data_IF_663496115623
#
_entry.id   IF_663496115623
#
_cell.length_a   1.000
_cell.length_b   1.000
_cell.length_c   1.000
_cell.angle_alpha   90.00
_cell.angle_beta   90.00
_cell.angle_gamma   90.00
#
_symmetry.space_group_name_H-M   'P 1'
#
loop_
_entity.id
_entity.type
_entity.pdbx_description
1 polymer ?
#
# COMPACT_ATOMS: atom_id res chain seq x y z
N UNK A 1 -3.36 17.84 -9.32
CA UNK A 1 -3.38 17.28 -8.13
C UNK A 1 -2.05 16.40 -8.49
N UNK A 2 -1.43 15.57 -7.35
CA UNK A 2 -0.34 14.96 -7.56
C UNK A 2 -0.80 13.82 -6.37
N UNK A 3 -0.41 12.20 -6.50
CA UNK A 3 -0.34 11.63 -6.07
C UNK A 3 1.45 11.22 -5.43
N UNK A 4 1.84 10.70 -4.46
CA UNK A 4 2.93 9.93 -4.05
C UNK A 4 2.67 9.04 -3.63
N UNK A 5 3.24 7.58 -4.22
CA UNK A 5 2.94 6.51 -3.66
C UNK A 5 4.08 5.73 -3.40
N UNK A 6 3.89 5.02 -2.10
CA UNK A 6 4.88 4.14 -1.77
C UNK A 6 4.30 2.74 -1.39
N UNK A 7 5.45 1.41 -1.84
CA UNK A 7 4.67 0.33 -1.85
C UNK A 7 5.57 -0.60 -0.87
N UNK A 8 5.14 -1.26 0.21
CA UNK A 8 5.80 -2.26 0.77
C UNK A 8 5.25 -3.89 0.00
N UNK A 9 6.71 -4.61 0.47
CA UNK A 9 6.43 -5.54 -0.43
C UNK A 9 7.25 -6.65 0.21
N UNK A 10 6.27 -7.93 0.33
CA UNK A 10 7.12 -9.36 1.11
C UNK A 10 8.33 -9.41 1.14
N UNK A 11 9.63 -9.76 1.63
CA UNK A 11 10.90 -9.95 1.68
C UNK A 11 11.45 -10.62 2.61
N UNK A 12 12.93 -10.91 2.28
CA UNK A 12 13.42 -11.71 2.88
C UNK A 12 15.07 -11.24 2.82
N UNK A 13 15.56 -11.67 3.93
CA UNK A 13 17.34 -11.08 4.45
C UNK A 13 17.58 -12.07 3.39
N UNK A 14 19.08 -11.65 2.59
CA UNK A 14 20.02 -11.96 1.90
C UNK A 14 20.46 -13.36 1.56
N UNK A 15 19.09 -14.08 1.15
CA UNK A 15 19.22 -15.25 0.72
C UNK A 15 18.98 -15.51 -0.36
N UNK A 16 20.27 -16.31 -1.14
CA UNK A 16 20.10 -16.88 -2.29
C UNK A 16 19.20 -17.72 -2.47
N UNK A 17 18.71 -18.92 -1.86
CA UNK A 17 17.05 -19.55 -1.87
C UNK A 17 15.79 -18.59 -2.42
N UNK A 18 15.87 -17.49 -1.52
CA UNK A 18 14.45 -16.64 -1.74
C UNK A 18 14.13 -15.46 -2.48
N UNK A 19 15.97 -15.28 -3.17
CA UNK A 19 15.72 -14.50 -4.42
C UNK A 19 15.41 -14.72 -5.79
N UNK A 20 14.94 -15.93 -5.70
CA UNK A 20 13.18 -16.48 -6.84
C UNK A 20 11.91 -16.12 -6.22
N UNK A 21 11.49 -15.81 -4.63
CA UNK A 21 10.53 -15.88 -4.48
C UNK A 21 9.72 -13.96 -4.90
N UNK A 22 8.67 -14.63 -5.85
CA UNK A 22 7.74 -13.41 -6.32
C UNK A 22 7.14 -12.65 -5.09
N UNK A 23 7.63 -10.94 -4.98
CA UNK A 23 7.70 -10.20 -4.38
C UNK A 23 6.37 -10.05 -4.25
N UNK A 24 5.20 -9.72 -3.69
CA UNK A 24 3.85 -9.08 -3.51
C UNK A 24 4.11 -7.98 -2.54
N UNK A 25 2.95 -7.04 -2.94
CA UNK A 25 2.41 -5.63 -2.25
C UNK A 25 1.51 -6.41 -1.22
N UNK A 26 2.32 -5.97 0.03
CA UNK A 26 1.47 -6.01 1.26
C UNK A 26 0.81 -4.62 2.08
N UNK A 27 1.62 -3.42 1.65
CA UNK A 27 0.93 -2.22 1.98
C UNK A 27 1.01 -1.23 0.75
N UNK A 28 -0.13 -0.70 0.38
CA UNK A 28 0.20 0.81 -0.59
C UNK A 28 -0.53 1.94 0.35
N UNK A 29 0.48 2.42 0.74
CA UNK A 29 0.81 3.93 1.29
C UNK A 29 0.53 5.03 0.08
N UNK A 30 -0.15 6.22 0.59
CA UNK A 30 -0.39 7.21 -0.64
C UNK A 30 -0.27 8.68 0.19
N UNK A 31 -0.32 9.62 -0.68
CA UNK A 31 -0.26 11.08 -0.12
C UNK A 31 -0.50 11.62 -1.46
N UNK A 32 -2.15 12.21 -1.00
CA UNK A 32 -2.65 12.78 -2.45
C UNK A 32 -1.97 14.65 -1.86
N UNK A 33 -1.92 15.65 -3.07
CA UNK A 33 -1.49 16.92 -2.92
C UNK A 33 -2.48 17.59 -3.79
N UNK A 34 -2.74 18.79 -3.26
CA UNK A 34 -2.99 19.70 -4.68
C UNK A 34 -1.53 20.42 -5.41
N UNK A 35 -2.32 21.14 -6.07
CA UNK A 35 -1.17 22.03 -6.47
C UNK A 35 0.02 23.16 -5.81
N UNK A 36 -0.29 23.06 -4.97
CA UNK A 36 0.27 23.94 -3.77
C UNK A 36 1.54 23.11 -2.93
N UNK A 37 0.96 21.73 -3.44
CA UNK A 37 1.24 20.73 -2.08
C UNK A 37 1.49 20.47 -0.89
N UNK A 38 -0.02 21.12 -0.76
CA UNK A 38 -0.61 21.05 0.85
C UNK A 38 -1.11 19.35 0.59
N UNK A 39 -1.39 18.84 1.84
CA UNK A 39 -1.73 17.59 1.98
C UNK A 39 -3.40 16.96 1.87
N UNK A 40 -3.84 17.22 1.20
CA UNK A 40 -5.35 16.12 0.66
C UNK A 40 -5.75 15.49 1.83
N UNK A 41 -5.07 14.14 1.51
CA UNK A 41 -4.95 13.02 2.16
C UNK A 41 -3.92 11.91 2.28
N UNK A 42 -3.94 11.22 3.46
CA UNK A 42 -2.65 10.25 3.58
C UNK A 42 -3.92 9.21 3.65
N UNK A 43 -3.08 8.17 2.75
CA UNK A 43 -4.19 6.73 2.49
C UNK A 43 -2.76 5.56 2.93
N UNK A 44 -3.34 4.32 3.80
CA UNK A 44 -2.55 3.38 3.85
C UNK A 44 -3.43 2.71 4.10
N UNK A 45 -3.20 1.01 3.07
CA UNK A 45 -4.04 0.17 2.85
C UNK A 45 -3.55 -1.56 2.74
N UNK A 46 -3.08 -2.00 4.04
CA UNK A 46 -2.78 -3.69 4.07
C UNK A 46 -3.47 -4.31 2.79
N UNK A 47 -2.59 -5.29 2.31
CA UNK A 47 -3.05 -6.21 1.39
C UNK A 47 -2.44 -7.72 1.63
N UNK A 48 -3.16 -8.33 1.69
CA UNK A 48 -3.06 -9.86 2.07
C UNK A 48 -2.28 -10.70 1.05
N UNK A 49 -0.61 -11.16 1.08
CA UNK A 49 -0.61 -12.11 0.10
C UNK A 49 -0.84 -13.13 0.27
N UNK A 50 -0.82 -13.90 -1.11
CA UNK A 50 -1.47 -15.00 -1.21
C UNK A 50 -0.06 -16.03 -1.85
N UNK A 51 1.07 -15.70 -2.55
CA UNK A 51 2.03 -16.82 -2.75
C UNK A 51 2.95 -16.87 -1.27
N UNK A 52 2.91 -15.93 -0.73
CA UNK A 52 4.14 -15.45 0.34
C UNK A 52 3.25 -14.92 1.91
N UNK A 53 2.11 -16.09 1.87
CA UNK A 53 1.25 -15.20 3.34
C UNK A 53 1.79 -14.87 4.72
N UNK A 54 2.87 -15.46 5.05
CA UNK A 54 3.62 -15.36 6.19
C UNK A 54 4.94 -14.63 5.91
N UNK A 55 5.01 -13.57 6.64
CA UNK A 55 5.66 -12.56 6.45
C UNK A 55 6.83 -12.81 7.59
N UNK A 56 8.46 -12.68 6.98
CA UNK A 56 9.86 -13.00 7.42
C UNK A 56 9.70 -12.08 8.48
N UNK A 57 10.69 -12.41 9.68
CA UNK A 57 10.89 -11.60 10.81
C UNK A 57 11.83 -10.26 9.96
N UNK A 58 12.72 -10.50 9.00
CA UNK A 58 13.31 -9.41 8.72
C UNK A 58 12.33 -8.65 7.76
N UNK A 59 11.08 -9.28 6.62
CA UNK A 59 10.09 -8.03 6.54
C UNK A 59 9.56 -7.68 7.13
N UNK A 60 9.40 -7.44 8.43
CA UNK A 60 8.22 -7.53 9.59
C UNK A 60 9.20 -6.04 10.16
N UNK A 61 10.71 -6.27 10.07
CA UNK A 61 11.40 -6.16 10.94
C UNK A 61 11.50 -4.62 10.32
N UNK A 62 11.61 -4.53 8.44
CA UNK A 62 12.24 -3.50 8.08
C UNK A 62 10.81 -2.45 7.42
N UNK A 63 9.49 -3.19 7.62
CA UNK A 63 8.31 -2.38 6.99
C UNK A 63 7.67 -2.31 8.44
N UNK A 64 7.79 -2.52 9.52
CA UNK A 64 7.56 -2.13 10.40
C UNK A 64 5.85 -3.39 10.84
N UNK A 65 5.57 -3.87 9.29
CA UNK A 65 4.13 -4.08 9.14
C UNK A 65 3.96 -5.77 10.45
N UNK A 66 2.67 -6.09 10.65
CA UNK A 66 3.06 -7.16 11.55
C UNK A 66 2.59 -8.32 10.73
N UNK A 67 2.30 -9.52 11.54
CA UNK A 67 1.24 -10.42 10.56
C UNK A 67 0.32 -10.42 10.51
N UNK A 68 -0.31 -10.29 11.71
CA UNK A 68 -2.04 -9.39 11.86
C UNK A 68 -2.21 -8.47 10.71
N UNK A 69 -1.54 -7.45 10.49
CA UNK A 69 -2.34 -6.35 9.50
C UNK A 69 -2.66 -7.12 8.13
N UNK A 70 -1.56 -8.00 7.93
CA UNK A 70 -1.89 -8.63 6.61
C UNK A 70 -3.04 -9.93 6.85
N UNK A 71 -2.88 -10.66 7.77
CA UNK A 71 -3.88 -11.38 7.91
C UNK A 71 -5.56 -11.26 7.73
N UNK A 72 -5.73 -10.33 8.17
CA UNK A 72 -7.00 -9.25 8.16
C UNK A 72 -7.07 -8.26 6.94
N UNK A 73 -6.10 -8.01 6.38
CA UNK A 73 -6.50 -7.38 4.87
C UNK A 73 -7.14 -8.26 3.63
N UNK A 74 -7.47 -7.60 2.90
CA UNK A 74 -8.45 -7.57 1.63
C UNK A 74 -6.94 -8.27 0.49
N UNK A 75 -7.53 -8.70 0.12
CA UNK A 75 -6.44 -9.31 -1.36
C UNK A 75 -6.05 -8.33 -2.15
N UNK A 76 -5.06 -8.39 -2.97
CA UNK A 76 -4.36 -7.08 -3.75
C UNK A 76 -5.66 -6.30 -4.85
N UNK A 77 -6.66 -6.80 -5.13
CA UNK A 77 -7.49 -6.39 -6.45
C UNK A 77 -8.65 -5.47 -5.36
N UNK A 78 -8.98 -5.70 -4.32
CA UNK A 78 -9.89 -5.27 -2.96
C UNK A 78 -9.62 -3.94 -2.38
N UNK A 79 -8.04 -4.29 -2.03
CA UNK A 79 -6.91 -3.09 -1.29
C UNK A 79 -6.66 -1.88 -2.15
N UNK A 80 -6.60 -2.42 -3.56
CA UNK A 80 -6.63 -1.35 -4.70
C UNK A 80 -7.31 -0.71 -5.01
N UNK A 81 -8.57 -1.20 -5.31
CA UNK A 81 -10.27 -0.48 -5.06
C UNK A 81 -10.32 0.16 -4.15
N UNK A 82 -10.07 0.06 -2.92
CA UNK A 82 -10.26 0.81 -1.05
C UNK A 82 -9.20 2.11 -1.93
N UNK A 83 -7.80 1.90 -2.34
CA UNK A 83 -7.28 2.89 -2.32
C UNK A 83 -7.19 3.84 -3.52
N UNK A 84 -8.21 3.33 -4.58
CA UNK A 84 -8.76 4.02 -5.46
C UNK A 84 -10.12 4.83 -4.98
N UNK A 85 -10.75 4.43 -4.06
CA UNK A 85 -11.99 5.32 -3.96
C UNK A 85 -11.09 6.22 -3.10
N UNK A 86 -10.24 6.07 -1.86
CA UNK A 86 -10.03 7.16 -1.52
C UNK A 86 -9.85 8.61 -2.34
N UNK A 87 -8.90 8.28 -3.21
CA UNK A 87 -8.58 9.35 -3.89
C UNK A 87 -10.04 9.80 -4.82
N UNK A 88 -10.45 9.08 -5.20
CA UNK A 88 -11.58 9.59 -6.31
C UNK A 88 -12.59 10.72 -5.38
N UNK A 89 -12.71 10.62 -3.88
CA UNK A 89 -13.50 11.47 -3.23
C UNK A 89 -12.89 12.55 -3.20
N UNK A 90 -12.11 13.26 -3.78
CA UNK A 90 -11.20 14.54 -3.96
C UNK A 90 -11.50 14.63 -5.55
N UNK A 91 -11.70 13.35 -6.18
CA UNK A 91 -11.90 13.93 -7.78
C UNK A 91 -12.73 13.78 -8.60
N UNK A 92 -13.99 13.87 -7.91
CA UNK A 92 -15.57 14.33 -8.57
C UNK A 92 -15.39 15.56 -8.72
N UNK A 93 -16.58 15.56 -9.47
CA UNK A 93 -16.60 17.50 -10.42
C UNK A 93 -17.50 17.92 -9.66
N UNK A 94 -17.20 18.53 -8.19
CA UNK A 94 -17.27 19.83 -7.46
C UNK A 94 -16.53 20.58 -7.29
N UNK A 95 -16.00 21.12 -8.16
CA UNK A 95 -14.75 22.49 -8.18
C UNK A 95 -15.13 23.27 -9.28
N UNK A 96 -15.84 24.19 -9.73
CA UNK A 96 -16.39 25.15 -9.94
C UNK A 96 -16.12 26.23 -8.49
N UNK A 97 -15.76 27.32 -8.56
CA UNK A 97 -15.81 27.55 -7.07
C UNK A 97 -16.90 28.13 -6.46
N UNK A 98 -17.10 28.15 -5.39
CA UNK A 98 -17.97 28.99 -4.37
C UNK A 98 -16.63 30.28 -3.48
#
# INVERSE_FOLDING_TARGET
MIIVVDLEATCWEDNKEKQNSEMEIIEIGGVLLDPNFDILEKISVFVKPIINPILTDYCKNLTSIQQENVDTAQEFPQALQCFSNAIKKHLSPSGYPR
#
